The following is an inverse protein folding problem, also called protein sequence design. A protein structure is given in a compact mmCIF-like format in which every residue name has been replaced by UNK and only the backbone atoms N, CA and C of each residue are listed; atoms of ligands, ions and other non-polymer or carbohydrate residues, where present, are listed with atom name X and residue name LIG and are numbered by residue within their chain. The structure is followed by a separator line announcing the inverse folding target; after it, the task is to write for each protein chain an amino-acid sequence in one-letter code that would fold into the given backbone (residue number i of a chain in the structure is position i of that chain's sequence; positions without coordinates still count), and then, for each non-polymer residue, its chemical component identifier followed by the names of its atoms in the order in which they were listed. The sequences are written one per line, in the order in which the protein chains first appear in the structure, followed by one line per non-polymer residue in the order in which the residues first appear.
data_IF_776038544692
#
_entry.id   IF_776038544692
#
_cell.length_a   1.000
_cell.length_b   1.000
_cell.length_c   1.000
_cell.angle_alpha   90.00
_cell.angle_beta   90.00
_cell.angle_gamma   90.00
#
_symmetry.space_group_name_H-M   'P 1'
#
loop_
_entity.id
_entity.type
_entity.pdbx_description
1 polymer ?
#
# COMPACT_ATOMS: atom_id res chain seq x y z
N UNK A 1 -7.40 9.31 -6.03
CA UNK A 1 -8.35 9.98 -7.14
C UNK A 1 -7.53 11.47 -7.87
N UNK A 2 -7.50 12.24 -7.10
CA UNK A 2 -6.21 13.26 -8.31
C UNK A 2 -5.12 12.84 -8.90
N UNK A 3 -4.43 11.51 -9.08
CA UNK A 3 -3.52 11.31 -9.79
C UNK A 3 -3.92 10.76 -10.84
N UNK A 4 -5.15 10.17 -11.07
CA UNK A 4 -5.87 9.40 -11.89
C UNK A 4 -6.78 10.52 -12.69
N UNK A 5 -7.12 11.66 -12.34
CA UNK A 5 -7.85 12.77 -12.79
C UNK A 5 -6.69 13.49 -13.77
N UNK A 6 -5.69 13.57 -13.34
CA UNK A 6 -4.29 14.14 -13.91
C UNK A 6 -3.97 13.56 -15.27
N UNK A 7 -3.99 12.51 -14.26
CA UNK A 7 -3.70 11.29 -16.08
C UNK A 7 -4.48 11.34 -16.89
N UNK A 8 -6.02 11.61 -16.82
CA UNK A 8 -6.92 11.64 -18.46
C UNK A 8 -6.73 13.21 -18.63
N UNK A 9 -5.83 14.22 -17.65
CA UNK A 9 -5.95 15.72 -18.11
C UNK A 9 -7.11 16.50 -17.50
N UNK A 10 -7.50 16.20 -16.39
CA UNK A 10 -8.88 16.84 -15.63
C UNK A 10 -7.84 17.18 -14.32
N UNK A 11 -7.62 18.68 -14.71
CA UNK A 11 -7.34 19.66 -13.29
C UNK A 11 -8.25 19.09 -12.19
N UNK A 12 -7.33 18.46 -10.96
CA UNK A 12 -7.86 18.30 -9.73
C UNK A 12 -7.47 19.46 -8.74
N UNK A 13 -8.16 20.22 -7.65
CA UNK A 13 -7.65 20.78 -6.74
C UNK A 13 -8.08 19.99 -5.09
N UNK A 14 -6.89 19.63 -4.31
CA UNK A 14 -6.75 18.76 -2.84
C UNK A 14 -6.77 20.19 -2.06
N UNK A 15 -7.84 19.85 -1.10
CA UNK A 15 -8.16 20.65 -0.07
C UNK A 15 -7.73 19.94 1.12
N UNK A 16 -6.40 19.90 2.08
CA UNK A 16 -6.07 19.26 3.08
C UNK A 16 -6.11 20.34 4.62
N UNK A 17 -6.64 19.61 5.67
CA UNK A 17 -7.03 20.56 7.12
C UNK A 17 -5.82 20.43 7.40
N UNK A 18 -4.92 19.31 7.31
CA UNK A 18 -3.74 19.37 8.16
C UNK A 18 -2.89 20.27 7.61
N UNK A 19 -1.94 21.45 8.67
CA UNK A 19 -1.16 21.65 7.81
C UNK A 19 0.27 21.48 7.38
N UNK A 20 0.41 20.14 7.54
CA UNK A 20 1.50 19.10 7.51
C UNK A 20 1.32 17.49 6.96
N UNK A 21 2.43 16.95 6.51
CA UNK A 21 2.46 15.55 6.08
C UNK A 21 2.70 14.83 7.93
N UNK A 22 2.26 14.13 8.11
CA UNK A 22 2.15 13.17 8.92
C UNK A 22 2.92 11.26 8.71
N UNK A 23 3.77 11.41 7.96
CA UNK A 23 4.57 10.42 7.78
C UNK A 23 4.90 9.17 8.76
N UNK A 24 4.57 9.45 10.24
CA UNK A 24 4.68 9.05 11.12
C UNK A 24 3.23 8.16 11.99
N UNK A 25 2.15 8.78 11.39
CA UNK A 25 1.29 8.52 11.87
C UNK A 25 0.18 8.09 10.77
N UNK A 26 -0.04 6.21 11.70
CA UNK A 26 -1.17 5.45 10.93
C UNK A 26 -1.10 3.93 12.03
N UNK A 27 -2.04 3.09 11.32
CA UNK A 27 -1.80 1.63 11.30
C UNK A 27 -1.04 1.29 9.86
N UNK A 28 -0.22 0.52 10.31
CA UNK A 28 0.26 -0.35 8.95
C UNK A 28 -0.63 -0.80 8.41
N UNK A 29 -0.81 0.10 6.99
CA UNK A 29 -1.36 -0.40 5.81
C UNK A 29 -1.07 -1.17 4.61
N UNK A 30 -1.48 -2.62 5.18
CA UNK A 30 -0.55 -3.64 3.97
C UNK A 30 -1.78 -3.20 2.95
N UNK A 31 -0.99 -3.25 1.69
CA UNK A 31 -1.45 -3.27 0.42
C UNK A 31 -1.12 -4.56 -0.49
N UNK A 32 -2.41 -4.61 -0.39
CA UNK A 32 -2.51 -6.26 -1.48
C UNK A 32 -2.01 -6.22 -3.08
N UNK A 33 -2.21 -7.28 -3.53
CA UNK A 33 -1.43 -6.99 -4.71
C UNK A 33 -2.22 -6.37 -5.89
N UNK A 34 -3.03 -5.79 -5.56
CA UNK A 34 -4.26 -5.69 -6.80
C UNK A 34 -4.66 -4.02 -6.34
N UNK A 35 -3.65 -3.37 -5.02
CA UNK A 35 -3.78 -1.59 -4.86
C UNK A 35 -1.60 -2.24 -5.18
N UNK A 36 -1.02 -2.43 -5.48
CA UNK A 36 0.21 -2.62 -6.06
C UNK A 36 0.24 -2.17 -7.70
N UNK A 37 -0.64 -3.52 -8.39
CA UNK A 37 -0.91 -3.46 -9.26
C UNK A 37 -1.31 -1.67 -9.94
N UNK A 38 -2.33 -1.08 -8.99
CA UNK A 38 -2.98 0.21 -8.96
C UNK A 38 -1.78 1.19 -9.09
N UNK A 39 -0.70 0.88 -8.07
CA UNK A 39 0.39 1.98 -7.83
C UNK A 39 1.60 1.91 -9.00
N UNK A 40 1.50 0.85 -9.35
CA UNK A 40 2.31 0.36 -10.69
C UNK A 40 2.36 1.33 -11.92
N UNK A 41 0.59 2.09 -11.97
CA UNK A 41 0.88 3.11 -13.16
C UNK A 41 1.30 4.23 -12.61
N UNK A 42 2.10 4.46 -11.51
CA UNK A 42 2.30 5.93 -11.09
C UNK A 42 3.89 6.06 -10.32
N UNK A 43 4.00 4.82 -10.04
CA UNK A 43 5.58 4.64 -9.01
C UNK A 43 6.24 3.15 -9.99
N UNK A 44 7.51 3.15 -9.42
CA UNK A 44 7.81 1.36 -10.43
C UNK A 44 7.91 1.06 -8.82
N UNK A 45 7.69 -0.66 -9.21
CA UNK A 45 8.09 -1.62 -7.91
C UNK A 45 8.99 -1.46 -6.54
N UNK A 46 10.66 -1.44 -7.98
CA UNK A 46 11.16 -1.04 -7.00
C UNK A 46 11.75 -0.15 -6.13
N UNK A 47 10.73 1.56 -6.31
CA UNK A 47 10.79 2.55 -5.57
C UNK A 47 10.00 2.25 -4.32
N UNK A 48 8.59 1.72 -4.70
CA UNK A 48 7.85 0.92 -3.54
C UNK A 48 8.56 0.39 -2.52
N UNK A 49 9.55 -0.60 -3.17
CA UNK A 49 9.98 -1.62 -2.27
C UNK A 49 11.32 -1.16 -1.49
N UNK A 50 11.60 0.21 -2.18
CA UNK A 50 12.65 0.98 -0.98
C UNK A 50 12.43 1.31 0.36
N UNK A 51 11.27 1.75 0.19
CA UNK A 51 10.20 2.31 1.41
C UNK A 51 9.40 1.09 2.11
N UNK A 52 8.96 0.00 1.38
CA UNK A 52 7.92 -0.69 1.93
C UNK A 52 8.46 -2.21 2.13
N UNK A 53 8.36 -2.94 3.24
CA UNK A 53 9.09 -4.48 3.06
C UNK A 53 7.68 -5.33 2.48
N UNK A 54 8.21 -6.18 1.92
CA UNK A 54 6.92 -7.59 1.87
C UNK A 54 6.81 -8.46 2.99
N UNK A 55 5.76 -8.34 3.02
CA UNK A 55 5.43 -9.08 4.10
C UNK A 55 5.32 -11.07 4.19
N UNK A 56 5.26 -11.43 5.16
CA UNK A 56 4.76 -12.94 5.53
C UNK A 56 3.49 -12.77 6.38
N UNK A 57 2.22 -13.83 5.95
CA UNK A 57 0.93 -13.59 6.77
C UNK A 57 1.06 -15.20 6.79
N UNK A 58 1.39 -15.53 8.35
CA UNK A 58 0.86 -16.58 9.14
C UNK A 58 -0.35 -17.16 9.36
N UNK A 59 -0.88 -17.61 9.30
CA UNK A 59 -2.45 -17.79 9.92
C UNK A 59 -2.73 -19.04 10.81
N UNK A 60 -2.84 -19.21 11.88
CA UNK A 60 -2.92 -19.97 13.10
C UNK A 60 -4.37 -20.39 13.65
N UNK A 61 -5.06 -21.36 13.75
CA UNK A 61 -6.27 -21.84 14.81
C UNK A 61 -6.26 -21.73 16.36
N UNK A 62 -7.28 -21.76 16.74
CA UNK A 62 -6.99 -21.66 18.26
C UNK A 62 -6.17 -22.59 19.48
N UNK A 63 -5.16 -23.23 18.44
CA UNK A 63 -4.69 -24.66 19.09
C UNK A 63 -3.24 -23.92 18.74
N UNK A 64 -3.01 -22.82 18.41
CA UNK A 64 -1.65 -22.36 17.93
C UNK A 64 -1.55 -23.26 16.62
N UNK A 65 -1.97 -23.84 16.12
CA UNK A 65 -1.19 -25.12 14.64
C UNK A 65 -1.56 -24.10 13.30
N UNK A 66 -0.34 -23.87 12.90
CA UNK A 66 -0.33 -23.14 11.41
C UNK A 66 -1.66 -23.73 10.54
N UNK A 67 -2.49 -23.12 10.18
CA UNK A 67 -3.50 -23.47 9.27
C UNK A 67 -3.53 -22.87 7.62
N UNK A 68 -2.37 -21.95 6.95
CA UNK A 68 -1.87 -21.00 6.25
C UNK A 68 -1.11 -20.46 5.83
N UNK A 69 -0.45 -19.80 4.79
CA UNK A 69 0.21 -18.73 4.31
C UNK A 69 0.20 -17.82 3.35
N UNK A 70 0.29 -16.78 3.99
CA UNK A 70 0.44 -15.90 2.49
C UNK A 70 1.91 -15.06 2.72
N UNK A 71 2.72 -15.48 1.80
CA UNK A 71 4.51 -14.84 1.33
C UNK A 71 4.59 -14.72 0.16
N UNK A 72 4.75 -13.49 0.34
CA UNK A 72 4.91 -12.44 -0.79
C UNK A 72 6.22 -11.88 -0.86
N UNK A 73 7.15 -12.50 -0.23
CA UNK A 73 8.38 -11.90 -0.03
C UNK A 73 10.08 -13.34 -1.16
N UNK A 74 8.57 -13.98 -1.56
CA UNK A 74 9.12 -15.80 -2.18
C UNK A 74 9.38 -15.41 -3.56
#
# INVERSE_FOLDING_TARGET
MALFLKKIGIEATIYEAQTRHRDDTGAFLGISPNGLNVLNEFITLETILSDYTPGKMTFFNAKNKQIGEIDNAS
#
